data_IF_731005602001
#
_entry.id   IF_731005602001
#
_cell.length_a   1.000
_cell.length_b   1.000
_cell.length_c   1.000
_cell.angle_alpha   90.00
_cell.angle_beta   90.00
_cell.angle_gamma   90.00
#
_symmetry.space_group_name_H-M   'P 1'
#
loop_
_entity.id
_entity.type
_entity.pdbx_description
1 polymer ?
#
# COMPACT_ATOMS: atom_id res chain seq x y z
N UNK A 1 6.96 -10.76 -6.19
CA UNK A 1 6.52 -11.74 -5.44
C UNK A 1 6.39 -13.04 -5.11
N UNK A 2 5.78 -13.94 -5.76
CA UNK A 2 5.66 -15.05 -6.49
C UNK A 2 6.94 -16.38 -6.69
N UNK A 3 7.77 -15.78 -7.13
CA UNK A 3 8.82 -15.62 -7.40
C UNK A 3 9.82 -15.27 -5.98
N UNK A 4 9.93 -14.05 -5.77
CA UNK A 4 11.03 -14.35 -4.28
C UNK A 4 10.14 -15.47 -3.22
N UNK A 5 8.94 -15.96 -2.87
CA UNK A 5 8.54 -17.19 -2.43
C UNK A 5 9.41 -18.06 -2.32
N UNK A 6 10.19 -18.84 -3.55
CA UNK A 6 11.00 -20.10 -3.57
C UNK A 6 12.75 -19.23 -3.67
N UNK A 7 12.96 -18.33 -2.97
CA UNK A 7 14.47 -17.96 -3.08
C UNK A 7 14.31 -16.86 -1.80
N UNK A 8 12.87 -16.88 -0.84
CA UNK A 8 13.12 -15.86 -0.02
C UNK A 8 14.25 -16.32 1.42
N UNK A 9 14.68 -17.67 0.95
CA UNK A 9 16.13 -18.10 2.14
C UNK A 9 17.51 -17.68 1.59
N UNK A 10 17.21 -17.26 0.33
CA UNK A 10 18.62 -16.76 -0.82
C UNK A 10 18.16 -14.99 -0.63
N UNK A 11 17.31 -14.40 -0.02
CA UNK A 11 17.57 -13.22 -0.10
C UNK A 11 18.68 -12.51 1.82
N UNK A 12 19.60 -11.53 1.13
CA UNK A 12 20.16 -10.95 2.03
C UNK A 12 19.92 -9.65 1.72
N UNK A 13 20.72 -8.53 3.36
CA UNK A 13 20.55 -7.47 3.24
C UNK A 13 20.53 -6.49 2.01
N UNK A 14 21.59 -7.18 0.70
CA UNK A 14 21.62 -5.95 0.07
C UNK A 14 20.42 -6.81 -1.05
N UNK A 15 20.12 -7.63 -1.43
CA UNK A 15 19.16 -7.91 -2.14
C UNK A 15 17.93 -7.77 -1.60
N UNK A 16 17.61 -7.42 -0.52
CA UNK A 16 16.33 -7.20 -0.08
C UNK A 16 16.31 -5.02 0.16
N UNK A 17 17.53 -4.44 0.37
CA UNK A 17 17.41 -3.11 -0.31
C UNK A 17 17.35 -2.88 -1.81
N UNK A 18 17.77 -3.80 -2.46
CA UNK A 18 17.32 -3.13 -3.94
C UNK A 18 15.66 -3.69 -3.99
N UNK A 19 15.23 -4.61 -3.49
CA UNK A 19 13.74 -4.82 -3.80
C UNK A 19 12.65 -3.99 -3.19
N UNK A 20 13.30 -3.23 -1.96
CA UNK A 20 12.94 -2.51 -1.03
C UNK A 20 12.45 -0.73 -1.82
N UNK A 21 13.95 -0.70 -2.27
CA UNK A 21 13.32 0.59 -3.26
C UNK A 21 12.94 0.19 -4.55
N UNK A 22 12.67 -0.65 -4.81
CA UNK A 22 11.79 -1.03 -6.15
C UNK A 22 10.00 -1.04 -5.59
N UNK A 23 9.80 -1.76 -4.30
CA UNK A 23 8.53 -1.43 -3.95
C UNK A 23 8.25 0.08 -3.11
N UNK A 24 9.23 0.64 -2.63
CA UNK A 24 8.80 2.42 -2.44
C UNK A 24 8.80 3.28 -3.35
N UNK A 25 9.36 2.76 -4.72
CA UNK A 25 8.67 3.59 -5.96
C UNK A 25 7.67 3.06 -6.71
N UNK A 26 7.00 1.85 -6.39
CA UNK A 26 5.79 1.29 -7.12
C UNK A 26 4.88 1.60 -5.76
N UNK A 27 5.46 2.37 -4.73
CA UNK A 27 4.39 2.52 -3.85
C UNK A 27 3.57 3.78 -4.10
N UNK A 28 5.20 4.65 -4.33
CA UNK A 28 4.90 6.31 -5.00
C UNK A 28 4.35 6.30 -5.87
N UNK A 29 4.69 5.66 -7.33
CA UNK A 29 3.94 5.59 -8.55
C UNK A 29 2.66 4.97 -8.48
N UNK A 30 2.10 4.60 -7.48
CA UNK A 30 0.98 3.94 -7.60
C UNK A 30 -0.02 4.97 -7.64
N UNK A 31 -0.50 6.15 -6.98
CA UNK A 31 -0.81 7.52 -7.33
C UNK A 31 -0.19 8.47 -8.71
N UNK A 32 0.20 7.52 -9.51
CA UNK A 32 0.66 8.08 -11.04
C UNK A 32 -1.12 7.72 -12.10
N UNK A 33 -1.87 6.58 -11.19
CA UNK A 33 -2.97 6.34 -11.63
C UNK A 33 -4.05 7.52 -11.04
N UNK A 34 -3.82 8.27 -10.80
CA UNK A 34 -4.82 9.54 -10.45
C UNK A 34 -5.74 9.83 -11.49
N UNK A 35 -7.25 9.54 -11.51
CA UNK A 35 -7.99 9.78 -12.69
C UNK A 35 -7.98 11.38 -12.96
N UNK A 36 -7.61 12.16 -11.74
CA UNK A 36 -7.11 13.45 -12.51
C UNK A 36 -6.08 13.48 -13.39
N UNK A 37 -5.09 12.94 -13.20
CA UNK A 37 -3.93 13.00 -14.43
C UNK A 37 -4.38 12.06 -16.24
N UNK A 38 -5.39 11.39 -15.11
CA UNK A 38 -5.39 10.36 -16.13
C UNK A 38 -6.62 10.90 -17.69
N UNK A 39 -7.17 11.83 -17.87
CA UNK A 39 -8.51 12.69 -18.45
C UNK A 39 -7.56 12.61 -20.10
N UNK A 40 -6.47 12.49 -20.39
CA UNK A 40 -5.79 12.56 -21.54
C UNK A 40 -4.55 11.48 -21.93
N UNK A 41 -4.80 10.07 -21.00
CA UNK A 41 -3.87 8.90 -21.44
C UNK A 41 -4.90 7.93 -22.25
N UNK A 42 -4.02 7.31 -22.78
CA UNK A 42 -4.65 5.91 -23.77
C UNK A 42 -4.35 4.92 -22.82
N UNK A 43 -5.53 3.55 -22.92
CA UNK A 43 -5.21 2.71 -22.14
C UNK A 43 -3.84 2.07 -22.06
N UNK A 44 -3.00 2.45 -22.82
CA UNK A 44 -1.75 2.06 -23.23
C UNK A 44 -0.52 2.55 -22.07
N UNK A 45 -0.92 4.11 -22.44
CA UNK A 45 -0.06 4.79 -21.50
C UNK A 45 -0.15 4.62 -19.65
N UNK A 46 -1.33 4.05 -19.82
CA UNK A 46 -1.99 3.60 -18.29
C UNK A 46 -1.37 2.35 -18.05
N UNK A 47 -1.08 1.25 -18.46
CA UNK A 47 -0.67 -0.16 -18.97
C UNK A 47 1.03 0.64 -18.47
N UNK A 48 1.72 1.21 -19.12
CA UNK A 48 3.12 1.86 -19.56
C UNK A 48 3.37 2.31 -18.00
N UNK A 49 2.34 3.26 -17.78
CA UNK A 49 3.00 4.08 -16.17
C UNK A 49 2.43 2.76 -14.77
N UNK A 50 1.56 1.11 -15.57
CA UNK A 50 1.42 0.46 -14.28
C UNK A 50 2.76 -0.12 -14.42
N UNK A 51 3.82 -0.08 -15.53
CA UNK A 51 4.85 -1.44 -15.69
C UNK A 51 5.74 -1.45 -14.65
N UNK A 52 6.08 -2.31 -14.02
CA UNK A 52 7.05 -2.47 -12.79
C UNK A 52 8.42 -3.27 -13.73
N UNK A 53 9.35 -2.68 -12.81
CA UNK A 53 10.91 -2.96 -13.78
C UNK A 53 11.67 -2.27 -13.55
N UNK A 54 13.00 -2.90 -13.51
CA UNK A 54 14.27 -2.52 -13.56
C UNK A 54 14.42 -1.11 -14.35
N UNK A 55 14.50 -1.18 -15.40
CA UNK A 55 14.29 -0.18 -16.67
C UNK A 55 13.52 1.14 -16.13
N UNK A 56 11.77 0.92 -16.25
CA UNK A 56 10.49 2.04 -16.18
C UNK A 56 10.76 2.27 -14.65
N UNK A 57 11.39 1.99 -13.58
CA UNK A 57 12.06 2.41 -12.35
C UNK A 57 13.28 3.09 -12.46
N UNK A 58 14.16 2.97 -13.36
CA UNK A 58 15.22 3.72 -13.63
C UNK A 58 14.83 5.27 -14.51
N UNK A 59 14.16 5.11 -15.60
CA UNK A 59 13.37 6.24 -15.73
C UNK A 59 12.22 6.80 -15.35
N UNK A 60 11.56 6.70 -13.90
CA UNK A 60 10.89 7.49 -12.89
C UNK A 60 12.17 8.00 -12.14
N UNK A 61 13.10 7.00 -11.40
CA UNK A 61 13.50 7.64 -10.59
C UNK A 61 14.12 9.42 -10.72
N UNK A 62 14.24 9.69 -11.98
CA UNK A 62 14.88 11.20 -12.73
C UNK A 62 13.59 12.07 -12.19
N UNK A 63 12.55 11.23 -12.31
CA UNK A 63 10.88 12.39 -11.87
C UNK A 63 11.33 12.69 -10.23
N UNK A 64 11.85 12.03 -9.55
CA UNK A 64 12.03 12.03 -8.00
C UNK A 64 13.30 13.36 -7.56
N UNK A 65 12.19 14.00 -6.87
CA UNK A 65 12.80 15.53 -6.56
C UNK A 65 13.95 15.54 -5.15
N UNK A 66 13.19 15.00 -4.28
CA UNK A 66 14.03 14.30 -3.28
C UNK A 66 13.63 12.64 -2.71
N UNK A 67 14.84 12.23 -2.73
CA UNK A 67 14.63 10.90 -2.17
C UNK A 67 15.76 10.36 -0.41
N UNK A 68 15.02 9.86 0.03
CA UNK A 68 15.60 9.33 1.11
C UNK A 68 15.17 7.56 1.35
N UNK A 69 15.27 6.94 0.46
CA UNK A 69 15.24 5.97 0.53
C UNK A 69 16.08 5.13 1.53
N UNK A 70 17.51 5.48 1.29
CA UNK A 70 18.64 5.15 1.90
C UNK A 70 18.48 5.62 3.34
N UNK A 71 18.12 6.82 3.50
CA UNK A 71 18.11 6.86 5.21
C UNK A 71 16.94 6.09 5.94
N UNK A 72 15.73 5.85 4.94
CA UNK A 72 14.71 5.23 5.71
C UNK A 72 15.25 3.18 5.63
N UNK A 73 15.90 3.27 4.74
CA UNK A 73 16.11 1.33 4.88
C UNK A 73 17.41 1.11 5.80
N UNK A 74 18.15 2.58 6.25
CA UNK A 74 18.73 2.15 7.40
C UNK A 74 18.41 2.08 8.45
N UNK A 75 16.95 2.76 9.03
CA UNK A 75 16.36 3.15 9.89
C UNK A 75 15.14 1.96 10.15
N UNK A 76 15.37 1.49 9.23
CA UNK A 76 13.49 0.05 8.73
C UNK A 76 14.56 -1.30 8.84
N UNK A 77 16.33 -1.26 8.28
CA UNK A 77 17.18 -2.59 8.66
C UNK A 77 17.80 -2.52 10.35
N UNK A 78 17.05 -1.27 10.86
CA UNK A 78 17.78 -1.25 12.42
C UNK A 78 16.59 -2.24 13.58
N UNK A 79 15.17 -1.62 13.03
CA UNK A 79 14.11 -2.46 14.02
C UNK A 79 13.94 -3.90 14.07
N UNK A 80 13.40 -4.33 15.21
CA UNK A 80 12.92 -5.87 15.52
C UNK A 80 11.41 -5.62 15.77
N UNK A 81 10.67 -6.61 15.23
CA UNK A 81 9.40 -6.65 15.04
C UNK A 81 8.67 -5.02 14.79
N UNK A 82 9.09 -4.67 14.31
CA UNK A 82 8.44 -3.41 14.36
C UNK A 82 7.00 -2.87 13.54
N UNK A 83 6.42 -1.53 13.96
CA UNK A 83 5.21 -1.86 13.54
C UNK A 83 5.49 -0.31 12.35
N UNK A 84 4.71 -0.61 11.02
CA UNK A 84 4.56 0.55 10.20
C UNK A 84 3.08 0.68 9.99
N UNK A 85 2.99 2.21 9.94
CA UNK A 85 1.65 2.67 9.54
C UNK A 85 1.67 3.82 8.66
N UNK A 86 0.44 3.38 7.53
CA UNK A 86 0.00 3.48 5.98
C UNK A 86 -1.00 4.71 6.46
N UNK A 87 -0.93 5.85 6.28
CA UNK A 87 -1.78 7.16 6.41
C UNK A 87 -2.58 6.69 4.30
N UNK A 88 -3.33 6.14 4.37
CA UNK A 88 -3.56 6.00 3.25
C UNK A 88 -4.67 6.78 1.86
N UNK A 89 -4.09 6.92 0.85
CA UNK A 89 -4.50 8.35 0.16
C UNK A 89 -5.48 7.40 -0.90
N UNK A 90 -5.55 7.11 -2.39
CA UNK A 90 -6.34 6.30 -2.96
C UNK A 90 -6.63 4.67 -2.97
N UNK A 91 -7.98 4.59 -3.25
CA UNK A 91 -7.89 3.54 -3.79
C UNK A 91 -7.90 2.27 -4.69
N UNK A 92 -8.30 1.80 -5.31
CA UNK A 92 -8.36 0.58 -6.35
C UNK A 92 -6.70 0.81 -6.40
N UNK A 93 -5.84 0.97 -7.64
CA UNK A 93 -4.24 0.35 -7.85
C UNK A 93 -3.08 1.02 -6.89
N UNK A 94 -3.60 2.00 -6.41
CA UNK A 94 -2.66 2.83 -5.34
C UNK A 94 -2.89 2.01 -4.02
N UNK A 95 -3.71 2.22 -3.51
CA UNK A 95 -3.88 0.81 -2.21
C UNK A 95 -3.44 -0.74 -2.70
N UNK A 96 -3.44 -1.20 -3.78
CA UNK A 96 -3.23 -2.35 -4.23
C UNK A 96 -1.35 -2.32 -3.88
N UNK A 97 -0.77 -1.50 -4.40
CA UNK A 97 0.36 -1.34 -4.16
C UNK A 97 1.22 -1.10 -2.90
N UNK A 98 0.44 -0.57 -2.28
CA UNK A 98 0.49 -0.18 -0.91
C UNK A 98 0.60 -1.35 -0.09
N UNK A 99 -0.72 -2.61 -0.13
CA UNK A 99 -1.19 -3.75 0.67
C UNK A 99 0.14 -4.78 -0.49
N UNK A 100 0.77 -5.06 -1.45
CA UNK A 100 2.10 -5.27 -2.10
C UNK A 100 3.13 -4.89 -0.91
N UNK A 101 3.99 -4.07 -0.70
CA UNK A 101 4.14 -3.26 0.32
C UNK A 101 4.55 -3.46 1.21
N UNK A 102 3.29 -3.26 2.06
CA UNK A 102 3.31 -3.81 2.96
C UNK A 102 3.64 -5.27 3.58
N UNK A 103 3.07 -6.27 2.46
CA UNK A 103 3.41 -7.88 2.13
C UNK A 103 4.93 -7.85 2.26
N UNK A 104 5.54 -7.13 1.47
CA UNK A 104 7.13 -7.34 1.30
C UNK A 104 7.65 -7.20 2.33
N UNK A 105 7.14 -6.26 3.12
CA UNK A 105 8.03 -5.74 4.66
C UNK A 105 7.40 -6.71 5.41
N UNK A 106 6.37 -7.62 5.75
CA UNK A 106 6.65 -8.28 6.80
C UNK A 106 6.79 -9.74 6.12
N UNK A 107 6.87 -10.37 5.22
CA UNK A 107 6.65 -11.27 4.27
C UNK A 107 8.55 -11.81 4.22
N UNK A 108 8.70 -10.95 4.05
CA UNK A 108 10.47 -10.80 3.48
C UNK A 108 11.70 -10.27 3.99
N UNK A 109 11.57 -9.14 4.97
CA UNK A 109 11.74 -8.52 5.92
C UNK A 109 12.14 -9.32 7.42
N UNK A 110 13.03 -9.04 8.37
CA UNK A 110 12.96 -9.60 9.48
C UNK A 110 12.85 -8.35 10.25
N UNK A 111 12.15 -7.13 9.79
CA UNK A 111 12.17 -6.07 10.60
C UNK A 111 10.82 -5.26 11.35
N UNK A 112 9.80 -5.95 10.30
CA UNK A 112 8.20 -5.13 10.71
C UNK A 112 7.71 -6.93 10.74
N UNK A 113 6.88 -6.61 11.96
CA UNK A 113 5.79 -7.18 12.37
C UNK A 113 4.77 -7.41 12.24
N UNK A 114 4.35 -5.86 12.11
CA UNK A 114 2.55 -4.82 12.32
C UNK A 114 2.60 -4.27 11.23
N UNK A 115 1.80 -4.09 10.66
CA UNK A 115 1.44 -2.87 9.66
C UNK A 115 0.42 -2.73 10.03
N UNK A 116 -0.06 -0.98 9.94
CA UNK A 116 -1.34 -0.65 10.32
C UNK A 116 -1.85 0.22 9.33
N UNK A 117 -3.01 0.32 9.11
CA UNK A 117 -3.77 1.46 7.51
C UNK A 117 -4.72 2.07 7.72
N UNK A 118 -4.53 3.65 8.02
CA UNK A 118 -5.37 4.46 8.56
C UNK A 118 -6.17 5.00 6.77
N UNK A 119 -7.97 4.87 6.81
CA UNK A 119 -8.83 4.91 6.13
C UNK A 119 -9.15 6.32 6.17
N UNK A 120 -9.76 6.91 5.55
CA UNK A 120 -11.05 7.93 5.63
C UNK A 120 -12.31 7.63 5.85
N UNK A 121 -13.25 7.97 6.54
CA UNK A 121 -14.52 7.33 7.23
C UNK A 121 -15.73 7.92 6.61
N UNK A 122 -15.50 8.20 5.53
CA UNK A 122 -16.43 9.07 4.57
C UNK A 122 -15.78 9.39 2.80
N UNK A 123 -16.87 9.23 1.94
CA UNK A 123 -15.88 9.23 0.67
C UNK A 123 -15.09 10.66 0.72
N UNK A 124 -13.93 11.10 0.49
CA UNK A 124 -13.31 12.07 0.15
C UNK A 124 -12.60 12.17 -0.39
N UNK A 125 -12.25 13.38 -1.06
CA UNK A 125 -11.46 13.41 -2.20
C UNK A 125 -11.75 12.49 -4.11
N UNK A 126 -12.97 12.19 -3.92
CA UNK A 126 -13.37 10.97 -4.79
C UNK A 126 -12.51 9.66 -4.49
N UNK A 127 -11.67 9.06 -4.78
CA UNK A 127 -11.01 8.40 -4.62
C UNK A 127 -9.90 7.65 -3.28
N UNK A 128 -10.31 8.44 -2.18
CA UNK A 128 -9.47 8.23 -0.53
C UNK A 128 -9.98 7.04 -0.39
N UNK A 129 -8.93 5.75 0.35
CA UNK A 129 -9.87 4.52 0.75
C UNK A 129 -10.33 4.90 2.11
N UNK A 130 -11.57 4.25 1.87
CA UNK A 130 -12.75 4.26 3.17
C UNK A 130 -12.46 2.31 3.74
N UNK A 131 -13.24 2.38 4.96
CA UNK A 131 -12.85 1.15 5.35
C UNK A 131 -14.05 -0.06 3.92
N UNK A 132 -15.30 0.20 3.68
CA UNK A 132 -15.57 -0.71 2.71
C UNK A 132 -14.25 -0.96 1.47
N UNK A 133 -13.93 0.11 0.94
CA UNK A 133 -13.06 0.02 -0.23
C UNK A 133 -11.88 -0.98 0.45
N UNK A 134 -11.21 -0.63 1.17
CA UNK A 134 -9.84 -1.96 1.39
C UNK A 134 -10.93 -3.42 1.85
N UNK A 135 -11.81 -3.55 2.31
CA UNK A 135 -12.55 -4.58 2.50
C UNK A 135 -12.86 -5.61 1.05
N UNK A 136 -13.34 -4.37 -0.06
CA UNK A 136 -13.81 -4.38 -0.99
C UNK A 136 -12.87 -5.05 -2.31
N UNK A 137 -11.19 -4.41 -2.40
CA UNK A 137 -10.06 -4.32 -2.87
C UNK A 137 -9.96 -5.85 -2.13
N UNK A 138 -9.60 -6.61 -1.34
CA UNK A 138 -9.68 -8.03 -1.20
C UNK A 138 -10.24 -8.92 -1.21
N UNK A 139 -11.70 -8.17 -1.52
CA UNK A 139 -12.62 -9.28 -2.31
C UNK A 139 -12.32 -9.60 -3.87
N UNK A 140 -12.22 -8.47 -4.29
CA UNK A 140 -12.05 -8.06 -5.33
C UNK A 140 -11.56 -8.62 -6.34
N UNK A 141 -10.09 -8.81 -6.12
CA UNK A 141 -9.10 -9.58 -6.24
C UNK A 141 -8.65 -10.89 -6.52
N UNK A 142 -9.45 -11.47 -4.96
CA UNK A 142 -10.27 -12.73 -4.99
C UNK A 142 -10.79 -13.25 -6.09
N UNK A 143 -11.79 -12.38 -6.47
CA UNK A 143 -13.04 -13.11 -7.71
C UNK A 143 -12.56 -12.74 -9.03
N UNK A 144 -12.55 -13.97 -9.30
CA UNK A 144 -11.75 -14.40 -10.99
C UNK A 144 -12.93 -13.55 -12.21
N UNK A 145 -14.03 -13.00 -11.57
CA UNK A 145 -14.64 -12.65 -12.60
C UNK A 145 -14.28 -11.15 -12.80
N UNK A 146 -13.59 -10.42 -11.63
CA UNK A 146 -13.22 -8.87 -11.74
C UNK A 146 -12.44 -8.70 -12.92
N UNK A 147 -11.36 -9.50 -13.04
CA UNK A 147 -10.25 -9.55 -14.28
C UNK A 147 -10.81 -10.03 -15.04
N UNK A 148 -11.94 -9.93 -16.19
CA UNK A 148 -12.04 -10.78 -17.11
C UNK A 148 -10.65 -11.43 -17.77
N UNK A 149 -10.96 -12.31 -18.72
CA UNK A 149 -9.54 -12.93 -19.60
C UNK A 149 -9.51 -12.14 -20.68
N UNK A 150 -8.44 -11.82 -20.76
CA UNK A 150 -8.21 -10.89 -22.05
C UNK A 150 -8.63 -11.79 -23.06
N UNK A 151 -9.18 -11.43 -24.34
CA UNK A 151 -9.69 -12.46 -25.31
C UNK A 151 -8.17 -12.84 -26.37
N UNK A 152 -6.94 -12.41 -26.10
CA UNK A 152 -5.44 -12.75 -26.07
C UNK A 152 -5.38 -13.81 -25.29
N UNK A 153 -5.46 -15.02 -26.09
CA UNK A 153 -5.44 -16.43 -25.66
C UNK A 153 -3.90 -16.69 -25.76
N UNK A 154 -3.11 -16.76 -24.23
CA UNK A 154 -2.18 -17.73 -23.82
C UNK A 154 -2.12 -17.83 -22.46
N UNK A 155 -1.29 -19.09 -22.45
CA UNK A 155 -1.87 -19.82 -21.02
C UNK A 155 -0.81 -19.26 -19.71
N UNK A 156 -0.50 -18.07 -20.27
CA UNK A 156 0.12 -16.66 -19.05
C UNK A 156 -0.94 -16.25 -18.47
N UNK A 157 -2.19 -16.10 -18.33
CA UNK A 157 -3.41 -15.06 -18.00
C UNK A 157 -3.20 -16.01 -16.42
N UNK A 158 -3.75 -17.54 -16.47
CA UNK A 158 -4.32 -18.10 -15.70
C UNK A 158 -3.18 -18.43 -14.46
N UNK A 159 -1.86 -18.42 -15.12
CA UNK A 159 -0.65 -18.68 -13.59
C UNK A 159 -0.66 -17.03 -13.20
N UNK A 160 -1.09 -15.86 -13.78
CA UNK A 160 -0.94 -14.91 -12.81
C UNK A 160 -2.12 -14.61 -12.09
N UNK A 161 -3.24 -15.12 -12.53
CA UNK A 161 -4.16 -15.18 -11.46
C UNK A 161 -4.39 -16.05 -10.40
N UNK A 162 -3.70 -17.28 -10.38
CA UNK A 162 -3.28 -17.80 -9.29
C UNK A 162 -2.32 -17.15 -8.66
N UNK A 163 -1.21 -16.97 -9.00
CA UNK A 163 -0.20 -15.96 -8.47
C UNK A 163 -0.88 -14.81 -7.26
N UNK A 164 -1.90 -14.38 -7.92
CA UNK A 164 -2.54 -13.15 -7.67
C UNK A 164 -3.53 -13.34 -6.29
N UNK A 165 -4.11 -14.38 -6.34
CA UNK A 165 -5.05 -15.33 -5.43
C UNK A 165 -4.02 -15.55 -4.43
N UNK A 166 -3.30 -16.51 -4.49
CA UNK A 166 -2.75 -16.62 -3.34
C UNK A 166 -1.11 -15.93 -2.54
N UNK A 167 -1.17 -14.95 -3.49
CA UNK A 167 -0.60 -13.43 -2.19
C UNK A 167 -1.94 -12.41 -1.59
N UNK A 168 -3.05 -12.63 -2.37
CA UNK A 168 -4.23 -11.71 -1.51
C UNK A 168 -4.96 -13.07 -0.69
N UNK A 169 -4.87 -14.42 -0.43
CA UNK A 169 -5.06 -15.41 0.56
C UNK A 169 -4.10 -14.41 1.43
N UNK A 170 -3.01 -14.88 1.47
CA UNK A 170 -1.82 -14.58 2.80
C UNK A 170 -2.26 -13.26 3.09
N UNK A 171 -2.60 -12.27 2.43
CA UNK A 171 -3.09 -10.64 2.83
C UNK A 171 -4.42 -10.86 4.00
N UNK A 172 -5.32 -12.06 3.65
CA UNK A 172 -6.38 -12.26 3.92
C UNK A 172 -6.24 -13.12 5.66
N UNK A 173 -5.27 -13.76 5.52
CA UNK A 173 -4.63 -14.97 6.57
C UNK A 173 -3.77 -13.19 7.75
N UNK A 174 -3.16 -12.05 7.23
CA UNK A 174 -2.21 -11.58 7.89
C UNK A 174 -3.39 -10.02 8.60
N UNK A 175 -4.62 -10.19 7.96
CA UNK A 175 -5.71 -9.71 8.95
C UNK A 175 -6.68 -10.35 9.66
N UNK A 176 -6.62 -11.64 9.44
CA UNK A 176 -7.61 -12.85 10.83
C UNK A 176 -6.26 -12.64 11.72
N UNK A 177 -4.79 -12.61 11.74
CA UNK A 177 -4.26 -12.99 12.62
C UNK A 177 -3.50 -11.49 13.22
N UNK A 178 -4.17 -10.28 12.78
CA UNK A 178 -3.71 -9.06 13.18
C UNK A 178 -1.87 -8.58 12.52
N UNK A 179 -1.45 -9.14 11.94
CA UNK A 179 -0.62 -8.87 11.07
C UNK A 179 -0.92 -7.68 10.38
N UNK A 180 -1.85 -7.26 10.11
CA UNK A 180 -2.06 -6.44 9.16
C UNK A 180 -3.77 -6.09 9.70
N UNK A 181 -3.86 -4.34 10.04
CA UNK A 181 -5.00 -4.13 10.76
C UNK A 181 -5.58 -2.56 9.82
N UNK A 182 -6.69 -2.81 10.33
CA UNK A 182 -7.36 -1.04 9.30
C UNK A 182 -6.81 -0.73 11.40
N UNK A 183 -6.94 0.76 11.32
CA UNK A 183 -6.67 1.49 12.51
C UNK A 183 -8.07 1.92 12.95
N UNK A 184 -8.95 1.58 12.01
CA UNK A 184 -10.89 1.53 12.76
C UNK A 184 -10.89 0.00 12.37
N UNK A 185 -11.97 -0.36 13.17
CA UNK A 185 -12.89 -1.82 13.05
C UNK A 185 -13.09 -1.85 11.27
N UNK A 186 -12.92 -3.13 10.74
CA UNK A 186 -13.47 -3.12 9.50
C UNK A 186 -14.80 -3.28 9.75
N UNK A 187 -15.67 -3.27 10.45
CA UNK A 187 -17.42 -3.14 10.06
C UNK A 187 -17.53 -1.53 9.95
N UNK A 188 -16.73 -0.59 9.94
CA UNK A 188 -17.01 0.52 10.48
C UNK A 188 -18.02 1.21 9.31
N UNK A 189 -18.94 1.37 9.35
CA UNK A 189 -19.63 1.91 8.17
C UNK A 189 -19.25 3.68 7.70
N UNK A 190 -19.55 4.24 6.16
CA UNK A 190 -19.47 5.07 5.92
C UNK A 190 -19.92 6.14 6.91
N UNK A 191 -18.96 7.59 7.19
CA UNK A 191 -19.57 8.05 8.90
C UNK A 191 -19.82 7.83 9.56
N UNK A 192 -18.90 6.43 9.98
CA UNK A 192 -19.43 5.47 11.79
C UNK A 192 -18.59 6.71 12.39
N UNK A 193 -18.93 6.94 13.94
CA UNK A 193 -17.53 7.11 14.63
C UNK A 193 -17.09 5.90 15.21
N UNK A 194 -15.32 6.78 14.72
CA UNK A 194 -13.97 6.33 15.29
C UNK A 194 -13.18 7.51 15.24
N UNK A 195 -13.13 8.10 16.35
CA UNK A 195 -12.49 9.71 16.98
C UNK A 195 -11.21 9.48 16.39
N UNK A 196 -10.28 8.76 16.79
CA UNK A 196 -9.08 8.54 16.00
C UNK A 196 -9.08 8.84 14.50
N UNK A 197 -9.67 8.78 13.46
CA UNK A 197 -10.01 8.20 12.45
C UNK A 197 -10.60 9.54 11.85
N UNK A 198 -11.75 10.33 12.49
CA UNK A 198 -12.34 11.49 12.27
C UNK A 198 -11.16 12.58 12.13
N UNK A 199 -9.96 12.70 12.13
CA UNK A 199 -8.72 13.99 12.03
C UNK A 199 -8.96 13.43 10.81
N UNK A 200 -8.52 12.26 10.09
CA UNK A 200 -8.01 12.28 8.71
C UNK A 200 -9.03 12.81 7.28
N UNK A 201 -10.22 13.55 7.92
CA UNK A 201 -11.05 14.20 7.30
C UNK A 201 -11.68 15.57 7.81
N UNK A 202 -10.70 15.86 8.60
CA UNK A 202 -11.11 17.12 9.70
C UNK A 202 -10.21 18.11 8.80
N UNK A 203 -10.82 19.32 8.73
CA UNK A 203 -9.68 20.68 7.71
C UNK A 203 -8.66 21.12 8.43
N UNK A 204 -8.21 20.21 9.61
CA UNK A 204 -6.79 20.52 10.37
C UNK A 204 -5.62 20.09 9.86
N UNK A 205 -4.80 20.72 9.97
CA UNK A 205 -3.07 20.67 9.60
C UNK A 205 -2.22 19.57 10.34
N UNK A 206 -1.71 18.72 9.90
CA UNK A 206 -1.52 17.41 10.74
C UNK A 206 -0.41 18.21 11.90
N UNK A 207 0.17 19.29 12.27
CA UNK A 207 0.79 19.91 13.17
C UNK A 207 -0.65 20.17 14.59
N UNK A 208 -1.66 19.78 14.38
CA UNK A 208 -3.11 20.07 14.99
C UNK A 208 -3.45 19.21 16.06
N UNK A 209 -2.74 17.73 15.06
CA UNK A 209 -3.21 16.50 15.70
C UNK A 209 -2.95 16.21 17.50
N UNK A 210 -1.95 16.67 17.76
CA UNK A 210 -1.87 16.37 19.30
C UNK A 210 -3.01 17.41 19.79
N UNK A 211 -3.42 18.11 19.77
CA UNK A 211 -4.50 19.25 20.64
C UNK A 211 -6.31 18.48 19.93
N UNK A 212 -6.01 18.43 18.38
CA UNK A 212 -7.33 18.12 17.90
C UNK A 212 -7.83 16.24 18.07
N UNK A 213 -6.86 15.97 18.06
CA UNK A 213 -6.95 13.99 18.22
C UNK A 213 -5.38 13.33 18.75
N UNK A 214 -5.97 14.02 20.09
CA UNK A 214 -4.67 13.15 21.13
C UNK A 214 -4.32 11.57 21.60
N UNK A 215 -5.46 11.30 21.02
CA UNK A 215 -5.72 9.43 21.08
C UNK A 215 -4.78 9.09 19.86
N UNK A 216 -5.14 9.63 18.38
CA UNK A 216 -4.52 9.26 17.21
C UNK A 216 -2.96 9.88 17.73
N UNK A 217 -2.91 10.66 18.05
CA UNK A 217 -1.37 11.33 18.02
C UNK A 217 -0.74 10.24 18.78
N UNK A 218 -0.67 10.09 20.18
CA UNK A 218 -0.67 8.92 20.77
C UNK A 218 0.19 7.43 20.27
N UNK A 219 -1.09 7.29 19.51
CA UNK A 219 -1.13 5.76 18.38
C UNK A 219 -0.31 5.50 17.51
N UNK A 220 0.22 7.06 17.10
CA UNK A 220 1.42 7.19 15.71
C UNK A 220 2.64 7.33 16.79
N UNK A 221 2.78 7.64 17.87
CA UNK A 221 3.90 7.34 18.67
C UNK A 221 4.21 6.05 19.16
N UNK A 222 3.59 5.42 19.02
CA UNK A 222 3.61 3.84 19.03
C UNK A 222 4.66 3.02 17.57
N UNK A 223 4.28 3.87 16.35
CA UNK A 223 5.03 3.61 15.23
C UNK A 223 5.91 3.73 15.02
N UNK A 224 6.60 2.41 14.73
CA UNK A 224 8.58 2.92 14.24
C UNK A 224 8.69 3.85 13.01
N UNK A 225 7.30 3.57 12.04
CA UNK A 225 7.52 4.46 11.20
C UNK A 225 6.33 4.50 10.46
N UNK A 226 5.93 5.98 10.12
CA UNK A 226 4.67 6.81 9.46
C UNK A 226 4.89 7.27 7.79
N UNK A 227 4.58 6.46 7.09
CA UNK A 227 4.41 6.23 5.67
C UNK A 227 2.42 7.12 5.55
N UNK A 228 3.00 8.62 4.40
CA UNK A 228 2.07 9.41 4.60
C UNK A 228 1.84 9.31 2.67
N UNK A 229 0.93 8.87 2.27
CA UNK A 229 0.79 8.96 0.82
C UNK A 229 0.10 9.78 0.17
N UNK A 230 0.01 9.97 -0.89
CA UNK A 230 -0.64 11.32 -1.45
C UNK A 230 -0.01 12.56 -1.40
N UNK A 231 -0.92 13.64 -2.33
CA UNK A 231 -0.45 15.03 -1.87
C UNK A 231 -1.60 16.03 -0.89
N UNK A 232 -2.35 15.53 -0.85
CA UNK A 232 -3.48 15.84 0.55
C UNK A 232 -2.55 16.12 1.74
N UNK A 233 -2.24 17.66 2.06
CA UNK A 233 -1.96 18.04 3.22
C UNK A 233 -2.39 19.21 3.77
#
# INVERSE_FOLDING_TARGET
MHELESEKSLLDDEKLNVLFREMVQMCLWGNATDLSLLTHMSPDDIRHLQSVGKDAQAARQQFILKDDQEQLWKHLSSLKDGRVDFVLDNSGFELFTDLVFADFLVTYTPYVSKVYFHPKLIPWFVSDVTPPDFDQAISSLLDTSFFPASSTGGNSSDMGSEHLKHMVLRWRNYIDQGVFNLSVASDTPLGGNAPPAEFWTAPWPYWNMEIQAPELFKTLQESDLVIFKGDLK
#
